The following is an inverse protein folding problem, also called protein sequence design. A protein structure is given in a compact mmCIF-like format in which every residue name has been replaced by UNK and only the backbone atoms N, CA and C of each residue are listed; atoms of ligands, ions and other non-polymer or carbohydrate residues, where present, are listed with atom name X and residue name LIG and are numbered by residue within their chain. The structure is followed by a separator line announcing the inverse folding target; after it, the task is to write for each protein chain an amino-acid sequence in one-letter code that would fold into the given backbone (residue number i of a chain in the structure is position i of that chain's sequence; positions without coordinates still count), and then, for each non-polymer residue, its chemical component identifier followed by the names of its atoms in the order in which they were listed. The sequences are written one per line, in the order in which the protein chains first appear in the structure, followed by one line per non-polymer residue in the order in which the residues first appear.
data_IF_875331789750
#
_entry.id   IF_875331789750
#
_cell.length_a   1.000
_cell.length_b   1.000
_cell.length_c   1.000
_cell.angle_alpha   90.00
_cell.angle_beta   90.00
_cell.angle_gamma   90.00
#
_symmetry.space_group_name_H-M   'P 1'
#
loop_
_entity.id
_entity.type
_entity.pdbx_description
1 polymer ?
#
# COMPACT_ATOMS: atom_id res chain seq x y z
N UNK A 1 12.04 -6.83 -7.81
CA UNK A 1 13.10 -5.97 -7.64
C UNK A 1 12.72 -5.66 -6.20
N UNK A 2 13.96 -4.33 -5.85
CA UNK A 2 13.33 -4.17 -4.82
C UNK A 2 12.69 -2.70 -4.63
N UNK A 3 11.74 -2.61 -3.43
CA UNK A 3 10.94 -1.61 -2.95
C UNK A 3 11.45 -0.25 -3.47
N UNK A 4 10.93 0.60 -4.49
CA UNK A 4 11.45 2.06 -4.94
C UNK A 4 10.02 2.73 -4.08
N UNK A 5 10.80 3.93 -3.27
CA UNK A 5 10.28 4.63 -2.79
C UNK A 5 9.70 5.87 -3.39
N UNK A 6 8.58 6.48 -3.17
CA UNK A 6 7.94 7.20 -4.29
C UNK A 6 7.09 8.34 -2.96
N UNK A 7 6.74 9.75 -3.39
CA UNK A 7 6.16 10.85 -3.21
C UNK A 7 4.97 10.05 -2.59
N UNK A 8 4.89 10.53 -1.38
CA UNK A 8 3.34 9.77 -0.63
C UNK A 8 2.14 10.25 -1.50
N UNK A 9 1.67 9.43 -2.33
CA UNK A 9 0.48 9.61 -3.25
C UNK A 9 -0.95 9.25 -2.21
N UNK A 10 -1.92 10.42 -2.14
CA UNK A 10 -3.10 9.97 -1.81
C UNK A 10 -3.63 8.46 -2.47
N UNK A 11 -4.10 7.53 -1.93
CA UNK A 11 -4.90 6.62 -2.44
C UNK A 11 -6.34 6.29 -1.23
N UNK A 12 -7.01 5.45 -1.97
CA UNK A 12 -8.25 5.13 -1.50
C UNK A 12 -7.89 3.36 -1.01
N UNK A 13 -8.02 2.87 0.33
CA UNK A 13 -7.97 1.76 0.48
C UNK A 13 -9.39 1.00 1.39
N UNK A 14 -10.00 0.15 0.40
CA UNK A 14 -10.99 -0.65 1.30
C UNK A 14 -10.12 -1.64 1.81
N UNK A 15 -10.64 -1.38 3.07
CA UNK A 15 -10.37 -2.34 4.23
C UNK A 15 -11.83 -3.66 4.47
N UNK A 16 -11.58 -4.65 4.76
CA UNK A 16 -12.43 -5.77 5.80
C UNK A 16 -13.32 -5.20 6.89
N UNK A 17 -14.23 -4.72 6.96
CA UNK A 17 -14.77 -4.66 8.31
C UNK A 17 -14.77 -5.42 9.86
N UNK A 18 -14.33 -6.65 9.60
CA UNK A 18 -14.21 -7.36 10.89
C UNK A 18 -12.71 -7.80 11.55
N UNK A 19 -11.66 -7.74 10.06
CA UNK A 19 -10.31 -7.65 10.79
C UNK A 19 -9.70 -6.47 10.20
N UNK A 20 -10.63 -5.44 9.79
CA UNK A 20 -9.61 -4.15 9.39
C UNK A 20 -8.28 -4.17 7.92
N UNK A 21 -8.32 -5.41 7.15
CA UNK A 21 -7.55 -6.39 6.50
C UNK A 21 -7.92 -5.31 4.83
N UNK A 22 -6.96 -4.66 4.39
CA UNK A 22 -7.00 -4.17 3.15
C UNK A 22 -7.26 -4.91 2.36
N UNK A 23 -8.54 -4.49 1.43
CA UNK A 23 -8.89 -5.89 0.23
C UNK A 23 -8.93 -5.07 -1.18
N UNK A 24 -8.89 -3.37 -1.01
CA UNK A 24 -8.70 -3.23 -2.41
C UNK A 24 -8.04 -1.75 -1.93
N UNK A 25 -6.97 -1.34 -3.45
CA UNK A 25 -6.40 -0.19 -3.55
C UNK A 25 -6.79 0.71 -4.84
N UNK A 26 -7.67 1.94 -4.49
CA UNK A 26 -8.16 2.47 -5.53
C UNK A 26 -6.81 3.92 -5.40
N UNK A 27 -6.58 3.80 -7.07
CA UNK A 27 -5.56 4.85 -7.06
C UNK A 27 -6.11 5.53 -8.83
N UNK A 28 -5.94 6.67 -8.49
CA UNK A 28 -7.20 7.64 -9.53
C UNK A 28 -8.67 6.91 -9.92
N UNK A 29 -8.52 6.62 -11.42
CA UNK A 29 -9.85 5.55 -11.49
C UNK A 29 -9.78 4.09 -11.77
N UNK A 30 -8.60 3.58 -10.97
CA UNK A 30 -8.19 1.98 -11.16
C UNK A 30 -8.72 1.95 -9.79
N UNK A 31 -8.58 0.71 -9.83
CA UNK A 31 -9.33 -0.31 -8.44
C UNK A 31 -8.65 -1.68 -8.49
N UNK A 32 -7.39 -1.74 -7.81
CA UNK A 32 -6.93 -3.26 -7.77
C UNK A 32 -7.34 -3.72 -6.51
N UNK A 33 -7.64 -5.74 -6.75
CA UNK A 33 -7.98 -6.31 -5.33
C UNK A 33 -6.41 -6.36 -4.90
N UNK A 34 -6.64 -6.40 -3.27
CA UNK A 34 -5.19 -6.97 -2.57
C UNK A 34 -5.45 -8.29 -2.51
N UNK A 35 -4.40 -8.71 -3.35
CA UNK A 35 -4.69 -11.08 -3.22
C UNK A 35 -3.95 -11.12 -1.74
N UNK A 36 -2.96 -10.36 -1.04
CA UNK A 36 -2.31 -10.58 -0.07
C UNK A 36 -1.56 -9.04 0.86
N UNK A 37 -1.67 -9.77 1.89
CA UNK A 37 -0.81 -8.79 2.85
C UNK A 37 0.71 -9.35 3.21
N UNK A 38 1.76 -8.71 2.90
CA UNK A 38 2.98 -9.43 2.81
C UNK A 38 3.47 -8.85 3.96
N UNK A 39 3.05 -7.59 4.67
CA UNK A 39 3.80 -7.32 5.91
C UNK A 39 2.93 -6.27 6.77
N UNK A 40 2.59 -6.27 7.75
CA UNK A 40 1.95 -5.15 8.64
C UNK A 40 3.43 -4.39 9.82
N UNK A 41 3.36 -3.29 9.43
CA UNK A 41 4.11 -2.56 10.84
C UNK A 41 3.26 -1.75 11.23
N UNK A 42 3.40 -2.02 12.80
CA UNK A 42 2.68 -0.68 13.37
C UNK A 42 4.26 0.46 13.74
N UNK A 43 4.24 1.66 13.45
CA UNK A 43 5.19 2.46 14.22
C UNK A 43 4.30 2.92 15.25
N UNK A 44 4.37 3.06 16.63
CA UNK A 44 3.60 3.24 17.65
C UNK A 44 4.68 3.98 18.55
N UNK A 45 5.93 4.12 18.45
CA UNK A 45 6.93 4.99 19.32
C UNK A 45 8.16 5.57 18.50
N UNK A 46 8.52 6.53 18.58
CA UNK A 46 9.81 6.92 18.23
C UNK A 46 9.81 8.07 16.74
N UNK A 47 8.71 8.69 16.36
CA UNK A 47 9.34 9.35 15.05
C UNK A 47 9.10 10.78 15.06
N UNK A 48 9.37 11.46 14.15
CA UNK A 48 9.61 12.80 14.16
C UNK A 48 8.11 13.93 14.07
N UNK A 49 7.24 14.07 15.31
CA UNK A 49 6.52 15.19 15.42
C UNK A 49 5.28 15.36 14.15
N UNK A 50 6.49 15.81 12.92
CA UNK A 50 5.61 16.15 11.29
C UNK A 50 5.19 15.22 11.36
N UNK A 51 5.46 13.67 11.59
CA UNK A 51 4.40 12.93 10.91
C UNK A 51 3.89 12.07 11.34
N UNK A 52 3.84 11.72 12.86
CA UNK A 52 3.32 11.28 13.58
C UNK A 52 3.05 9.54 13.54
N UNK A 53 2.13 9.26 14.55
CA UNK A 53 2.12 7.43 14.12
C UNK A 53 1.47 7.10 12.81
N UNK A 54 2.07 5.78 11.85
CA UNK A 54 1.60 5.77 10.85
C UNK A 54 1.40 4.15 11.20
N UNK A 55 0.45 3.26 10.39
CA UNK A 55 0.56 2.26 10.33
C UNK A 55 0.89 1.46 8.80
N UNK A 56 2.29 0.88 8.56
CA UNK A 56 2.83 0.73 7.51
C UNK A 56 2.10 -1.22 6.91
N UNK A 57 1.43 -1.09 5.66
CA UNK A 57 1.13 -2.27 5.25
C UNK A 57 1.91 -2.38 3.87
N UNK A 58 2.37 -3.64 3.52
CA UNK A 58 2.97 -3.88 2.57
C UNK A 58 2.23 -4.71 1.93
N UNK A 59 1.24 -4.55 0.52
CA UNK A 59 -0.04 -5.69 0.14
C UNK A 59 0.53 -6.05 -1.33
N UNK A 60 0.00 -7.32 -2.08
CA UNK A 60 0.47 -7.66 -3.02
C UNK A 60 -1.06 -7.50 -4.05
N UNK A 61 -1.01 -6.67 -5.38
CA UNK A 61 -1.97 -6.93 -5.70
C UNK A 61 -1.73 -7.37 -6.69
N UNK A 62 -2.53 -7.70 -8.10
CA UNK A 62 -1.91 -8.59 -9.21
C UNK A 62 -0.52 -8.05 -9.96
N UNK A 63 -0.99 -6.63 -10.00
CA UNK A 63 0.19 -5.76 -10.88
C UNK A 63 1.40 -5.37 -10.25
N UNK A 64 1.60 -5.15 -8.87
CA UNK A 64 2.65 -4.74 -8.28
C UNK A 64 2.30 -5.14 -6.54
N UNK A 65 3.42 -5.27 -5.97
CA UNK A 65 3.66 -5.04 -4.58
C UNK A 65 3.47 -3.31 -4.30
N UNK A 66 2.66 -2.94 -3.05
CA UNK A 66 2.68 -1.47 -2.78
C UNK A 66 2.83 -1.71 -1.43
N UNK A 67 3.81 -0.47 -1.03
CA UNK A 67 3.90 -0.16 0.49
C UNK A 67 2.65 1.51 0.67
N UNK A 68 1.76 0.59 1.60
CA UNK A 68 0.61 1.45 2.28
C UNK A 68 0.97 2.20 3.48
N UNK A 69 0.82 3.41 3.42
CA UNK A 69 0.81 3.76 4.92
C UNK A 69 -0.57 4.77 5.45
N UNK A 70 -0.76 4.23 6.53
CA UNK A 70 -1.90 4.88 7.36
C UNK A 70 -1.79 6.09 7.91
N UNK A 71 -2.24 7.33 7.42
CA UNK A 71 -1.55 8.18 8.10
C UNK A 71 -2.94 8.10 9.39
N UNK A 72 -2.71 8.15 11.04
CA UNK A 72 -3.56 8.01 11.96
C UNK A 72 -4.19 9.77 11.89
N UNK A 73 -3.70 10.60 11.98
CA UNK A 73 -4.13 12.33 12.16
C UNK A 73 -5.04 12.90 10.56
N UNK A 74 -4.36 12.32 9.59
CA UNK A 74 -5.03 12.51 8.49
C UNK A 74 -6.33 11.98 8.35
N UNK A 75 -6.59 10.35 9.16
CA UNK A 75 -7.04 9.51 8.43
C UNK A 75 -6.96 9.07 7.09
N UNK A 76 -5.71 9.37 6.41
CA UNK A 76 -5.79 9.05 5.12
C UNK A 76 -4.86 7.66 4.76
N UNK A 77 -5.06 6.84 4.02
CA UNK A 77 -3.59 6.10 3.16
C UNK A 77 -2.82 6.92 1.97
N UNK A 78 -1.53 6.88 1.71
CA UNK A 78 -1.26 6.83 1.11
C UNK A 78 0.01 5.89 0.52
N UNK A 79 0.56 6.17 -0.63
CA UNK A 79 0.97 5.14 -1.55
C UNK A 79 2.50 5.66 -0.80
N UNK A 80 3.34 4.92 -0.23
CA UNK A 80 4.88 5.36 -0.12
C UNK A 80 6.29 4.38 -0.90
N UNK A 81 5.78 3.40 -1.39
CA UNK A 81 6.50 2.91 -2.16
C UNK A 81 5.86 1.66 -3.08
N UNK A 82 6.74 1.47 -4.42
CA UNK A 82 5.80 0.47 -5.40
C UNK A 82 6.98 -0.41 -5.72
N UNK A 83 6.96 -1.98 -5.88
CA UNK A 83 7.57 -3.44 -6.45
C UNK A 83 7.16 -3.41 -7.62
N UNK A 84 6.73 -3.37 -8.88
CA UNK A 84 6.01 -3.88 -10.11
C UNK A 84 6.83 -5.03 -10.38
N UNK A 85 7.51 -5.42 -9.92
CA UNK A 85 8.01 -7.14 -10.57
C UNK A 85 6.93 -8.05 -9.30
N UNK A 86 7.02 -7.57 -7.86
CA UNK A 86 6.47 -8.28 -6.81
C UNK A 86 5.04 -7.95 -7.05
N UNK A 87 4.45 -8.33 -7.86
CA UNK A 87 3.22 -8.48 -8.24
C UNK A 87 2.79 -9.74 -8.06
N UNK A 88 1.41 -9.96 -7.92
CA UNK A 88 0.70 -11.82 -7.66
C UNK A 88 0.93 -12.23 -8.85
N UNK A 89 -0.02 -13.38 -9.18
CA UNK A 89 0.98 -14.38 -10.40
C UNK A 89 0.59 -13.67 -11.35
N UNK A 90 -0.40 -12.77 -11.62
CA UNK A 90 -0.95 -11.93 -13.25
C UNK A 90 0.03 -10.79 -13.30
N UNK A 91 1.13 -10.77 -12.54
CA UNK A 91 1.71 -9.55 -12.67
C UNK A 91 2.83 -9.37 -13.71
N UNK A 92 3.05 -10.86 -14.10
CA UNK A 92 4.11 -10.74 -15.38
C UNK A 92 3.30 -10.18 -16.47
N UNK A 93 2.32 -9.59 -16.83
CA UNK A 93 1.73 -9.24 -18.07
C UNK A 93 1.63 -7.59 -18.24
N UNK A 94 2.11 -7.00 -19.14
CA UNK A 94 1.97 -5.95 -19.97
C UNK A 94 2.60 -4.13 -18.74
N UNK A 95 3.99 -4.66 -18.77
CA UNK A 95 4.78 -3.15 -19.59
C UNK A 95 5.71 -3.79 -20.54
N UNK A 96 5.48 -3.35 -21.96
CA UNK A 96 6.18 -3.43 -23.17
C UNK A 96 5.05 -3.17 -24.27
N UNK A 97 5.24 -2.25 -25.26
CA UNK A 97 5.49 -1.60 -26.40
C UNK A 97 5.84 0.23 -26.45
#
# INVERSE_FOLDING_TARGET
MAMVRVSPLPVQVRCDWFDGRPRAVTLADATMPVVSVAKVRRETAAYPRATGPRTIVEVVTPTARLALSFRHRERRWVIEGIDPDAGGPDGRLRWGA
#
